data_IF_512548988480
#
_entry.id   IF_512548988480
#
_cell.length_a   1.000
_cell.length_b   1.000
_cell.length_c   1.000
_cell.angle_alpha   90.00
_cell.angle_beta   90.00
_cell.angle_gamma   90.00
#
_symmetry.space_group_name_H-M   'P 1'
#
loop_
_entity.id
_entity.type
_entity.pdbx_description
1 polymer ?
#
# COMPACT_ATOMS: atom_id res chain seq x y z
N UNK A 1 0.42 32.77 -14.25
CA UNK A 1 0.18 32.11 -12.62
C UNK A 1 1.28 32.26 -11.82
N UNK A 2 1.65 32.60 -10.85
CA UNK A 2 3.18 32.22 -9.96
C UNK A 2 2.45 31.83 -8.83
N UNK A 3 3.44 30.64 -8.77
CA UNK A 3 2.97 30.11 -6.88
C UNK A 3 4.38 30.06 -6.19
N UNK A 4 3.68 29.93 -4.78
CA UNK A 4 4.98 29.51 -3.62
C UNK A 4 4.79 28.74 -3.23
N UNK A 5 5.50 28.41 -2.34
CA UNK A 5 5.60 26.87 -1.75
C UNK A 5 5.56 27.42 0.01
N UNK A 6 5.46 28.26 0.03
CA UNK A 6 5.51 28.78 1.86
C UNK A 6 5.12 30.05 2.07
N UNK A 7 3.35 30.52 2.34
CA UNK A 7 3.29 31.88 2.83
C UNK A 7 3.38 31.96 4.16
N UNK A 8 4.07 33.12 4.90
CA UNK A 8 4.09 33.42 5.78
C UNK A 8 2.79 33.33 6.90
N UNK A 9 2.04 33.81 6.46
CA UNK A 9 0.19 34.07 7.71
C UNK A 9 -0.16 32.59 7.58
N UNK A 10 0.29 31.81 6.60
CA UNK A 10 -1.50 30.20 6.53
C UNK A 10 -0.14 29.16 6.56
N UNK A 11 0.74 29.00 6.94
CA UNK A 11 1.49 27.82 6.55
C UNK A 11 2.46 27.28 5.54
N UNK A 12 2.28 25.99 5.33
CA UNK A 12 3.06 24.92 4.15
C UNK A 12 2.03 24.63 3.11
N UNK A 13 2.22 25.03 2.07
CA UNK A 13 1.17 24.56 0.90
C UNK A 13 1.40 25.45 -0.41
N UNK A 14 0.75 24.98 -1.53
CA UNK A 14 1.41 25.88 -2.76
C UNK A 14 0.43 27.14 -3.31
N UNK A 15 0.63 28.19 -2.95
CA UNK A 15 -0.18 29.45 -3.05
C UNK A 15 0.23 30.16 -4.04
N UNK A 16 -1.13 31.13 -4.75
CA UNK A 16 -0.93 31.77 -5.71
C UNK A 16 -0.03 32.88 -5.22
N UNK A 17 0.97 33.14 -5.69
CA UNK A 17 1.51 34.65 -5.14
C UNK A 17 1.27 35.52 -6.53
N UNK A 18 1.25 35.28 -7.89
CA UNK A 18 0.93 36.39 -8.80
C UNK A 18 -0.35 35.58 -10.00
N UNK A 19 -1.02 36.87 -10.29
CA UNK A 19 -1.81 36.23 -11.83
C UNK A 19 -1.28 37.39 -12.63
N UNK A 20 -0.69 37.27 -13.91
CA UNK A 20 -0.92 37.57 -15.38
C UNK A 20 -2.20 38.12 -15.38
N UNK A 21 -2.45 39.20 -15.86
CA UNK A 21 -3.60 40.09 -16.56
C UNK A 21 -4.00 39.50 -18.01
N UNK A 22 -4.91 39.22 -18.24
CA UNK A 22 -5.34 38.56 -19.28
C UNK A 22 -5.17 37.13 -19.15
N UNK A 23 -4.89 36.22 -18.42
CA UNK A 23 -4.56 35.22 -18.60
C UNK A 23 -5.32 34.08 -17.99
N UNK A 24 -5.46 32.70 -18.77
CA UNK A 24 -6.91 31.67 -18.20
C UNK A 24 -6.60 31.37 -16.81
N UNK A 25 -5.69 31.65 -15.88
CA UNK A 25 -6.23 32.19 -14.56
C UNK A 25 -7.14 33.15 -13.78
N UNK A 26 -6.79 34.79 -14.31
CA UNK A 26 -7.99 35.27 -14.29
C UNK A 26 -9.56 35.24 -14.54
N UNK A 27 -9.47 34.54 -16.12
CA UNK A 27 -10.99 34.40 -16.71
C UNK A 27 -11.48 33.46 -15.80
N UNK A 28 -10.60 32.70 -15.21
CA UNK A 28 -10.92 30.92 -14.36
C UNK A 28 -11.75 32.22 -12.99
N UNK A 29 -10.84 33.16 -12.69
CA UNK A 29 -11.70 33.76 -11.10
C UNK A 29 -10.76 33.68 -9.98
N UNK A 30 -9.44 33.55 -10.17
CA UNK A 30 -8.40 33.02 -9.26
C UNK A 30 -8.05 34.45 -8.35
N UNK A 31 -8.16 33.55 -7.39
CA UNK A 31 -7.38 35.08 -6.50
C UNK A 31 -5.92 34.80 -6.18
N UNK A 32 -5.01 35.87 -6.12
CA UNK A 32 -3.68 35.73 -5.21
C UNK A 32 -4.10 35.32 -3.95
N UNK A 33 -3.45 34.81 -3.62
CA UNK A 33 -3.30 34.48 -1.99
C UNK A 33 -4.00 33.01 -1.69
N UNK A 34 -4.81 32.40 -2.92
CA UNK A 34 -5.34 31.24 -2.71
C UNK A 34 -4.55 29.88 -2.63
N UNK A 35 -4.85 28.99 -2.23
CA UNK A 35 -3.86 27.45 -1.56
C UNK A 35 -4.34 26.87 -2.64
N UNK A 36 -3.54 26.24 -3.83
CA UNK A 36 -3.76 25.31 -5.01
C UNK A 36 -3.84 23.83 -4.38
N UNK A 37 -4.59 22.90 -4.00
CA UNK A 37 -5.14 22.00 -2.99
C UNK A 37 -4.75 20.78 -4.12
N UNK A 38 -5.19 20.94 -5.96
CA UNK A 38 -5.12 20.13 -6.81
C UNK A 38 -4.97 20.36 -8.35
N UNK A 39 -4.25 19.93 -9.28
CA UNK A 39 -4.55 20.00 -10.49
C UNK A 39 -4.90 18.97 -10.83
N UNK A 40 -6.33 19.49 -12.02
CA UNK A 40 -6.81 17.79 -12.58
C UNK A 40 -7.54 17.00 -11.61
N UNK A 41 -6.51 15.72 -11.24
CA UNK A 41 -6.90 14.59 -10.45
C UNK A 41 -5.49 14.19 -9.48
N UNK A 42 -4.70 15.19 -9.62
CA UNK A 42 -3.44 15.01 -8.94
C UNK A 42 -3.13 15.92 -7.73
N UNK A 43 -2.98 15.24 -6.39
CA UNK A 43 -3.16 16.52 -5.02
C UNK A 43 -1.85 17.05 -4.99
N UNK A 44 -2.31 18.59 -4.77
CA UNK A 44 -0.74 19.27 -4.20
C UNK A 44 -0.91 19.11 -2.65
N UNK A 45 -1.61 18.71 -1.89
CA UNK A 45 -1.48 18.82 -0.32
C UNK A 45 -0.51 18.22 -0.04
N UNK A 46 0.24 18.59 0.93
CA UNK A 46 1.82 18.33 1.66
C UNK A 46 3.01 18.43 0.04
N UNK A 47 2.49 18.79 -1.09
CA UNK A 47 3.79 18.93 -1.94
C UNK A 47 4.47 20.00 -1.53
N UNK A 48 5.40 19.74 -2.10
CA UNK A 48 6.73 20.88 -1.95
C UNK A 48 6.31 21.79 -3.74
N UNK A 49 7.34 22.76 -3.54
CA UNK A 49 7.07 24.01 -4.69
C UNK A 49 7.72 23.29 -6.21
N UNK A 50 8.58 22.41 -6.29
CA UNK A 50 9.07 21.73 -7.48
C UNK A 50 8.69 20.49 -7.66
N UNK A 51 7.48 20.12 -6.90
CA UNK A 51 6.52 19.12 -7.71
C UNK A 51 5.52 19.54 -7.93
N UNK A 52 4.69 21.02 -7.47
CA UNK A 52 3.84 21.53 -7.86
C UNK A 52 4.40 22.56 -8.98
N UNK A 53 5.04 22.94 -9.50
CA UNK A 53 5.99 23.62 -10.49
C UNK A 53 5.71 22.59 -11.64
N UNK A 54 6.70 21.47 -11.22
CA UNK A 54 6.33 20.56 -12.39
C UNK A 54 5.32 19.93 -12.58
N UNK A 55 4.01 19.88 -12.01
CA UNK A 55 2.75 19.21 -12.16
C UNK A 55 1.65 20.05 -13.27
N UNK A 56 2.38 21.24 -12.47
CA UNK A 56 1.82 22.26 -13.56
C UNK A 56 2.51 22.84 -15.21
N UNK A 57 3.33 22.77 -15.07
CA UNK A 57 4.24 23.00 -16.64
C UNK A 57 4.03 21.51 -17.55
N UNK A 58 3.91 20.02 -16.57
CA UNK A 58 3.68 18.85 -17.65
C UNK A 58 2.08 18.96 -17.76
N UNK A 59 0.77 19.61 -17.67
CA UNK A 59 -0.23 19.77 -17.97
C UNK A 59 -0.65 20.72 -19.03
N UNK A 60 -1.06 20.15 -20.19
CA UNK A 60 -1.62 20.61 -21.04
C UNK A 60 -2.78 20.26 -21.62
N UNK A 61 -3.33 21.61 -22.16
CA UNK A 61 -5.39 21.46 -22.62
C UNK A 61 -5.76 22.02 -21.58
N UNK A 62 -7.24 21.47 -20.98
CA UNK A 62 -7.90 21.76 -20.13
C UNK A 62 -7.23 21.71 -18.45
N UNK A 63 -7.23 22.61 -17.74
CA UNK A 63 -6.52 22.58 -16.56
C UNK A 63 -7.44 22.66 -15.59
N UNK A 64 -8.21 21.70 -14.42
CA UNK A 64 -8.95 22.17 -13.26
C UNK A 64 -7.74 21.83 -12.23
N UNK A 65 -8.43 23.40 -11.35
CA UNK A 65 -7.36 23.34 -10.52
C UNK A 65 -9.03 23.36 -9.15
N UNK A 66 -7.88 23.03 -8.21
CA UNK A 66 -9.39 22.89 -6.68
C UNK A 66 -8.79 23.78 -6.13
N UNK A 67 -9.24 24.99 -5.19
CA UNK A 67 -7.92 26.34 -4.81
C UNK A 67 -9.33 26.03 -3.63
N UNK A 68 -8.38 26.83 -2.30
CA UNK A 68 -9.05 27.24 -1.32
C UNK A 68 -8.79 28.79 -0.73
N UNK A 69 -9.31 29.21 -0.31
CA UNK A 69 -9.59 30.63 0.47
C UNK A 69 -8.96 30.96 1.94
N UNK A 70 -7.69 30.24 2.11
CA UNK A 70 -7.93 30.00 3.93
C UNK A 70 -7.80 31.51 4.60
N UNK A 71 -8.41 32.72 4.18
CA UNK A 71 -8.27 34.07 4.05
C UNK A 71 -9.77 34.53 4.34
N UNK A 72 -10.33 33.83 3.54
CA UNK A 72 -12.37 33.91 3.67
C UNK A 72 -13.12 33.72 5.70
N UNK A 73 -12.98 33.78 6.39
CA UNK A 73 -13.68 33.72 7.45
C UNK A 73 -15.37 33.64 6.58
N UNK A 74 -16.06 32.33 6.70
CA UNK A 74 -17.34 32.51 6.34
C UNK A 74 -18.11 32.81 7.30
N UNK A 75 -18.84 33.99 7.15
CA UNK A 75 -19.74 34.72 8.23
C UNK A 75 -20.87 33.77 8.29
N UNK A 76 -21.46 32.71 9.73
CA UNK A 76 -22.33 32.71 9.75
C UNK A 76 -23.01 33.39 10.35
N UNK A 77 -24.05 33.10 9.42
CA UNK A 77 -25.52 33.84 9.00
C UNK A 77 -26.55 33.98 10.97
N UNK A 78 -27.11 35.05 11.43
CA UNK A 78 -27.35 34.56 12.80
C UNK A 78 -29.17 34.38 12.25
N UNK A 79 -29.57 33.11 12.94
CA UNK A 79 -30.99 33.16 13.38
C UNK A 79 -31.55 33.98 14.10
N UNK A 80 -32.64 34.45 13.14
CA UNK A 80 -33.81 35.77 13.59
C UNK A 80 -35.08 34.44 13.62
N UNK A 81 -35.51 34.02 14.65
CA UNK A 81 -37.05 33.89 14.73
C UNK A 81 -38.22 34.75 15.16
N UNK A 82 -38.61 35.02 14.61
CA UNK A 82 -39.61 35.82 15.00
C UNK A 82 -41.18 35.83 13.75
N UNK A 83 -41.73 35.19 14.15
CA UNK A 83 -43.34 34.80 13.35
C UNK A 83 -44.14 36.04 13.54
N UNK A 84 -44.97 36.52 11.65
CA UNK A 84 -46.18 36.43 12.31
C UNK A 84 -46.78 35.78 10.72
N UNK A 85 -48.14 35.43 10.16
CA UNK A 85 -49.16 35.54 9.60
C UNK A 85 -48.84 35.83 8.02
N UNK A 86 -50.00 34.67 7.48
CA UNK A 86 -50.97 34.53 6.69
C UNK A 86 -50.67 35.33 5.43
N UNK A 87 -51.63 34.12 4.18
CA UNK A 87 -52.16 34.81 3.03
C UNK A 87 -51.85 34.11 1.43
N UNK A 88 -52.53 33.27 1.27
CA UNK A 88 -53.45 32.79 0.10
C UNK A 88 -52.77 32.71 -1.57
N UNK A 89 -52.87 31.80 -2.02
CA UNK A 89 -53.28 31.59 -3.65
C UNK A 89 -52.36 30.78 -4.59
N UNK A 90 -52.66 30.11 -4.98
CA UNK A 90 -52.09 28.74 -5.83
C UNK A 90 -51.83 29.41 -7.49
N UNK A 91 -50.84 29.22 -8.07
CA UNK A 91 -50.37 28.54 -9.23
C UNK A 91 -49.45 27.86 -9.21
N UNK A 92 -50.29 27.00 -10.29
CA UNK A 92 -49.73 25.40 -10.51
C UNK A 92 -48.54 25.24 -11.49
N UNK A 93 -47.24 25.10 -11.35
CA UNK A 93 -46.26 25.20 -12.37
C UNK A 93 -45.60 23.71 -12.55
N UNK A 94 -45.00 22.95 -13.27
CA UNK A 94 -44.26 22.22 -13.38
C UNK A 94 -43.38 21.53 -12.85
N UNK A 95 -43.36 20.25 -12.74
CA UNK A 95 -41.91 19.64 -12.52
C UNK A 95 -41.06 20.04 -13.26
N UNK A 96 -39.90 20.09 -12.82
CA UNK A 96 -38.31 19.89 -14.12
C UNK A 96 -37.54 19.32 -12.74
N UNK A 97 -36.99 18.17 -13.58
CA UNK A 97 -35.70 17.22 -13.54
C UNK A 97 -35.01 18.05 -12.01
N UNK A 98 -34.57 16.34 -11.64
CA UNK A 98 -33.94 15.23 -10.57
C UNK A 98 -32.12 16.65 -10.85
N UNK A 99 -32.09 17.30 -10.24
CA UNK A 99 -30.62 18.08 -10.46
C UNK A 99 -29.84 16.71 -9.67
N UNK A 100 -29.27 16.22 -10.73
CA UNK A 100 -27.46 15.72 -10.54
C UNK A 100 -27.05 15.89 -9.30
N UNK A 101 -27.25 15.26 -8.07
CA UNK A 101 -26.62 15.35 -7.22
C UNK A 101 -24.84 15.13 -7.64
N UNK A 102 -24.03 15.88 -8.31
CA UNK A 102 -22.44 15.86 -7.97
C UNK A 102 -22.23 14.57 -6.43
N UNK A 103 -22.04 13.94 -6.42
CA UNK A 103 -21.42 13.22 -5.65
C UNK A 103 -20.16 14.02 -4.94
N UNK A 104 -20.80 14.53 -3.40
CA UNK A 104 -19.84 14.98 -2.73
C UNK A 104 -18.41 14.45 -2.59
N UNK A 105 -17.12 15.04 -2.75
CA UNK A 105 -16.12 14.01 -2.70
C UNK A 105 -16.31 13.65 -1.01
N UNK A 106 -16.37 11.97 -0.79
CA UNK A 106 -16.18 11.46 0.01
C UNK A 106 -14.65 12.32 0.99
N UNK A 107 -14.56 12.52 2.38
CA UNK A 107 -13.33 13.21 2.66
C UNK A 107 -12.17 11.96 2.69
N UNK A 108 -10.88 12.50 2.35
CA UNK A 108 -10.01 11.00 2.08
C UNK A 108 -9.78 9.98 3.25
N UNK A 109 -9.58 8.99 3.14
CA UNK A 109 -9.38 8.18 4.45
C UNK A 109 -9.08 8.54 5.08
N UNK A 110 -8.99 8.11 5.95
CA UNK A 110 -8.02 8.26 6.89
C UNK A 110 -7.10 7.23 6.99
N UNK A 111 -5.79 7.33 6.71
CA UNK A 111 -4.37 6.27 7.03
C UNK A 111 -4.34 5.51 8.11
N UNK A 112 -4.68 6.20 9.39
CA UNK A 112 -4.96 5.43 10.54
C UNK A 112 -6.20 4.01 10.66
N UNK A 113 -7.03 4.78 9.80
CA UNK A 113 -8.10 3.61 9.89
C UNK A 113 -8.82 3.11 8.73
N UNK A 114 -8.52 3.64 7.97
CA UNK A 114 -8.92 3.47 6.21
C UNK A 114 -8.55 1.73 6.01
N UNK A 115 -9.53 0.60 5.66
CA UNK A 115 -9.53 -0.71 5.14
C UNK A 115 -8.77 -0.01 4.11
N UNK A 116 -7.59 -1.55 3.74
CA UNK A 116 -6.91 -1.76 2.50
C UNK A 116 -8.01 -2.58 1.74
N UNK A 117 -8.38 -1.79 0.40
CA UNK A 117 -9.57 -2.44 -0.61
C UNK A 117 -8.78 -3.18 -1.23
N UNK A 118 -9.06 -4.07 -1.49
CA UNK A 118 -8.27 -5.40 -2.80
C UNK A 118 -8.33 -4.63 -4.10
N UNK A 119 -7.45 -4.59 -4.79
CA UNK A 119 -7.72 -4.02 -6.30
C UNK A 119 -7.11 -2.62 -6.24
N UNK A 120 -7.06 -2.07 -4.99
CA UNK A 120 -6.60 -0.45 -5.18
C UNK A 120 -5.43 -0.14 -4.01
N UNK A 121 -4.82 0.72 -4.15
CA UNK A 121 -3.45 1.51 -3.54
C UNK A 121 -4.26 1.86 -2.50
N UNK A 122 -3.55 1.84 -0.80
CA UNK A 122 -4.29 1.97 -0.26
C UNK A 122 -3.10 2.90 0.87
N UNK A 123 -3.47 4.15 1.26
CA UNK A 123 -1.91 4.66 2.02
C UNK A 123 -3.02 4.16 3.55
N UNK A 124 -1.76 3.71 4.00
CA UNK A 124 -1.69 3.32 5.81
C UNK A 124 -0.83 3.99 6.36
N UNK A 125 -1.30 4.23 7.65
CA UNK A 125 -0.16 4.71 9.04
C UNK A 125 -0.44 3.45 10.07
N UNK A 126 0.78 3.02 10.88
CA UNK A 126 0.64 1.91 11.13
C UNK A 126 1.81 2.51 12.47
N UNK A 127 1.15 2.81 13.52
CA UNK A 127 1.85 3.18 14.79
C UNK A 127 3.06 1.96 15.51
N UNK A 128 3.98 2.08 15.52
CA UNK A 128 5.22 1.25 15.24
C UNK A 128 5.60 1.72 16.58
N UNK A 129 5.66 2.36 17.70
CA UNK A 129 6.22 2.93 19.06
C UNK A 129 8.05 2.35 18.93
N UNK A 130 8.08 2.55 17.68
CA UNK A 130 10.07 2.55 18.10
C UNK A 130 10.29 0.78 18.25
N UNK A 131 8.85 -0.12 17.37
CA UNK A 131 9.36 -1.72 17.39
C UNK A 131 9.27 -1.40 16.11
N UNK A 132 9.37 -2.66 15.98
CA UNK A 132 9.63 -3.47 14.47
C UNK A 132 8.22 -3.66 14.03
N UNK A 133 7.73 -3.59 12.56
CA UNK A 133 6.47 -3.96 12.08
C UNK A 133 5.90 -5.17 12.84
N UNK A 134 6.98 -6.18 12.86
CA UNK A 134 6.35 -7.67 12.39
C UNK A 134 5.89 -8.13 11.85
N UNK A 135 6.48 -8.41 10.61
CA UNK A 135 6.32 -9.14 9.68
C UNK A 135 7.13 -9.63 8.65
N UNK A 136 6.92 -10.63 8.23
CA UNK A 136 8.07 -11.36 7.16
C UNK A 136 7.35 -11.22 5.85
N UNK A 137 8.17 -11.28 5.02
CA UNK A 137 8.04 -10.76 3.35
C UNK A 137 9.34 -11.25 2.70
N UNK A 138 8.84 -11.34 1.27
CA UNK A 138 9.43 -12.07 0.06
C UNK A 138 9.38 -11.08 -1.06
N UNK A 139 10.46 -10.70 -1.92
CA UNK A 139 10.92 -9.99 -3.36
C UNK A 139 11.32 -9.34 -3.50
N UNK A 140 11.44 -8.43 -3.98
CA UNK A 140 12.43 -7.64 -4.56
C UNK A 140 13.21 -7.68 -6.45
N UNK A 141 13.92 -7.43 -6.74
CA UNK A 141 14.14 -7.25 -8.22
C UNK A 141 14.99 -8.36 -8.34
N UNK A 142 16.03 -8.25 -7.29
CA UNK A 142 17.12 -9.05 -6.93
C UNK A 142 16.83 -10.87 -6.70
N UNK A 143 15.45 -10.59 -6.52
CA UNK A 143 14.79 -12.53 -6.33
C UNK A 143 13.97 -13.02 -7.63
N UNK A 144 13.53 -14.26 -7.32
CA UNK A 144 12.31 -15.08 -8.40
C UNK A 144 10.77 -14.27 -8.26
N UNK A 145 11.04 -13.36 -7.11
CA UNK A 145 9.72 -12.30 -6.94
C UNK A 145 10.16 -11.08 -7.17
N UNK A 146 10.42 -10.47 -8.17
CA UNK A 146 10.90 -9.84 -9.01
C UNK A 146 10.19 -8.22 -8.83
N UNK A 147 8.84 -8.81 -9.16
CA UNK A 147 7.83 -7.61 -9.05
C UNK A 147 7.57 -7.31 -8.26
N UNK A 148 7.98 -7.11 -6.94
CA UNK A 148 7.61 -6.05 -5.57
C UNK A 148 7.63 -6.91 -4.57
N UNK A 149 7.64 -6.32 -3.33
CA UNK A 149 7.70 -7.09 -1.97
C UNK A 149 6.15 -7.22 -1.04
N UNK A 150 6.01 -8.42 -1.67
CA UNK A 150 5.04 -9.32 -0.79
C UNK A 150 5.13 -9.81 0.44
N UNK A 151 4.23 -9.39 1.25
CA UNK A 151 3.60 -9.69 2.93
C UNK A 151 3.39 -11.87 2.32
N UNK A 152 4.34 -12.57 3.03
CA UNK A 152 4.13 -13.89 3.46
C UNK A 152 3.49 -14.19 4.81
N UNK A 153 3.65 -12.90 5.91
CA UNK A 153 3.15 -13.35 7.39
C UNK A 153 3.09 -12.27 7.97
N UNK A 154 2.32 -12.35 8.89
CA UNK A 154 1.74 -11.01 9.76
C UNK A 154 2.31 -11.54 11.64
N UNK A 155 3.17 -11.22 11.86
CA UNK A 155 3.72 -11.90 13.24
C UNK A 155 2.45 -11.85 14.42
N UNK A 156 2.16 -12.83 15.20
CA UNK A 156 1.12 -12.59 16.18
C UNK A 156 1.46 -11.48 17.36
N UNK A 157 1.28 -10.94 17.97
CA UNK A 157 1.44 -9.90 18.96
C UNK A 157 2.35 -9.16 18.12
N UNK A 158 2.87 -8.95 16.92
CA UNK A 158 3.57 -7.87 16.39
C UNK A 158 2.33 -5.80 16.26
N UNK A 159 3.46 -5.33 15.59
CA UNK A 159 2.74 -3.99 15.34
C UNK A 159 1.49 -3.96 14.31
N UNK A 160 1.92 -4.55 13.46
CA UNK A 160 1.13 -4.81 12.11
C UNK A 160 -0.16 -5.64 12.60
N UNK A 161 0.14 -6.89 13.40
CA UNK A 161 -1.18 -7.15 13.78
C UNK A 161 -1.66 -6.95 14.99
N UNK A 162 -1.22 -5.92 15.54
CA UNK A 162 -2.09 -5.22 16.30
C UNK A 162 -3.00 -3.88 15.94
N UNK A 163 -2.68 -3.98 14.89
CA UNK A 163 -3.34 -2.90 13.69
C UNK A 163 -4.51 -3.54 12.90
N UNK A 164 -4.28 -4.85 12.70
CA UNK A 164 -4.68 -6.25 12.27
C UNK A 164 -5.26 -5.89 10.43
N UNK A 165 -5.09 -4.54 10.01
CA UNK A 165 -5.63 -4.20 8.76
C UNK A 165 -4.15 -5.37 7.65
N UNK A 166 -3.02 -5.38 8.00
CA UNK A 166 -2.45 -5.92 6.92
C UNK A 166 -2.19 -7.45 6.96
N UNK A 167 -2.42 -8.47 5.77
CA UNK A 167 -2.46 -9.93 5.71
C UNK A 167 -1.33 -10.24 4.36
N UNK A 168 -1.15 -11.87 4.35
CA UNK A 168 -0.40 -12.68 3.50
C UNK A 168 -1.16 -11.95 1.97
N UNK A 169 -0.30 -12.02 1.29
CA UNK A 169 -0.61 -11.19 0.17
C UNK A 169 -0.31 -10.11 -0.15
N UNK A 170 -0.53 -9.00 0.49
CA UNK A 170 -0.53 -7.56 0.47
C UNK A 170 0.74 -7.49 -0.03
N UNK A 171 0.83 -6.25 -0.82
CA UNK A 171 2.30 -5.79 -1.52
C UNK A 171 2.57 -4.60 -0.87
N UNK A 172 3.73 -4.34 -0.23
CA UNK A 172 4.17 -3.02 -0.22
C UNK A 172 4.56 -1.94 -0.99
N UNK A 173 4.35 -1.17 -1.68
CA UNK A 173 4.48 -0.39 -2.68
C UNK A 173 5.19 0.78 -2.09
N UNK A 174 5.40 1.49 -0.71
CA UNK A 174 6.10 2.39 -0.37
C UNK A 174 6.37 2.48 0.64
N UNK A 175 7.35 2.69 1.03
CA UNK A 175 7.41 2.69 2.71
C UNK A 175 7.97 4.34 2.98
N UNK A 176 7.58 4.99 3.63
CA UNK A 176 8.09 6.67 3.90
C UNK A 176 8.42 7.20 2.88
N UNK A 177 7.82 7.16 1.96
CA UNK A 177 7.93 8.13 0.76
C UNK A 177 9.17 7.90 -0.17
N UNK A 178 9.41 6.21 -0.04
CA UNK A 178 10.21 5.58 -0.20
C UNK A 178 9.57 4.78 -1.29
N UNK A 179 9.73 4.65 -2.45
CA UNK A 179 9.27 3.40 -3.31
C UNK A 179 10.25 2.25 -3.72
N UNK A 180 9.54 1.15 -3.45
CA UNK A 180 9.61 -0.32 -3.30
C UNK A 180 9.45 -1.16 -4.54
N UNK A 181 8.81 -0.57 -5.48
CA UNK A 181 8.77 -1.21 -6.52
C UNK A 181 9.70 -2.09 -7.58
N UNK A 182 11.29 -1.05 -7.28
CA UNK A 182 12.01 -1.89 -7.89
C UNK A 182 13.43 -1.90 -6.76
N UNK A 183 12.78 -2.23 -5.48
CA UNK A 183 14.11 -2.29 -4.30
C UNK A 183 14.43 -3.50 -4.88
N UNK A 184 16.05 -4.01 -4.03
CA UNK A 184 16.19 -5.35 -4.23
C UNK A 184 15.59 -5.66 -2.42
N UNK A 185 15.70 -6.69 -2.61
CA UNK A 185 15.22 -7.17 -1.28
C UNK A 185 16.17 -6.90 0.09
N UNK A 186 17.26 -6.76 0.24
CA UNK A 186 17.89 -5.80 1.02
C UNK A 186 17.47 -4.58 1.44
N UNK A 187 17.44 -3.66 0.51
CA UNK A 187 16.63 -2.17 0.49
C UNK A 187 15.19 -2.13 0.89
N UNK A 188 14.78 -3.12 0.57
CA UNK A 188 12.92 -3.40 1.63
C UNK A 188 13.55 -3.66 2.91
N UNK A 189 14.34 -4.79 3.56
CA UNK A 189 14.50 -5.16 4.07
C UNK A 189 14.97 -4.04 5.35
N UNK A 190 15.62 -2.92 4.88
CA UNK A 190 15.97 -2.02 5.76
C UNK A 190 15.09 -0.85 5.66
N UNK A 191 14.11 -0.46 4.75
CA UNK A 191 12.84 0.06 4.49
C UNK A 191 12.28 -0.27 6.06
N UNK A 192 11.92 -1.52 5.94
CA UNK A 192 11.00 -2.19 6.84
C UNK A 192 11.04 -2.61 8.33
N UNK A 193 12.42 -2.19 8.48
CA UNK A 193 13.09 -2.43 9.76
C UNK A 193 13.49 -1.64 10.34
N UNK A 194 12.97 -0.44 10.06
CA UNK A 194 13.34 1.29 10.87
C UNK A 194 12.14 1.18 12.11
N UNK A 195 13.21 1.60 12.86
CA UNK A 195 12.23 1.80 14.37
C UNK A 195 11.70 2.85 14.57
N UNK A 196 10.50 3.38 13.98
CA UNK A 196 9.92 4.50 14.00
C UNK A 196 8.82 4.82 14.35
N UNK A 197 8.51 6.28 15.43
CA UNK A 197 7.08 6.15 15.74
C UNK A 197 5.72 5.65 15.50
N UNK A 198 5.72 6.08 13.71
CA UNK A 198 4.80 5.61 13.30
C UNK A 198 5.91 5.30 11.55
N UNK A 199 4.83 4.28 10.99
CA UNK A 199 5.15 3.99 9.77
C UNK A 199 4.34 3.78 8.68
N UNK A 200 4.38 5.06 7.76
CA UNK A 200 3.40 5.47 6.66
C UNK A 200 3.59 4.64 5.62
N UNK A 201 2.91 3.86 4.81
CA UNK A 201 3.35 2.99 3.57
C UNK A 201 2.18 2.95 2.62
N UNK A 202 2.06 2.45 1.34
CA UNK A 202 1.05 2.33 0.24
C UNK A 202 1.58 1.11 0.59
N UNK A 203 0.46 0.20 0.21
CA UNK A 203 -0.08 -0.87 0.03
C UNK A 203 -1.05 -1.35 -0.96
N UNK A 204 -0.86 -2.86 -1.25
CA UNK A 204 -1.81 -2.96 -2.67
C UNK A 204 -2.20 -4.54 -2.06
N UNK A 205 -3.54 -4.72 -1.58
CA UNK A 205 -4.14 -5.95 -1.68
C UNK A 205 -4.53 -6.51 -3.29
N UNK A 206 -3.82 -7.48 -3.32
CA UNK A 206 -4.57 -8.11 -4.52
C UNK A 206 -6.11 -9.02 -4.96
N UNK A 207 -6.89 -9.23 -5.85
CA UNK A 207 -8.34 -9.30 -5.22
C UNK A 207 -8.33 -11.00 -4.84
N UNK A 208 -7.15 -11.59 -5.46
CA UNK A 208 -6.80 -13.18 -4.61
C UNK A 208 -5.40 -13.59 -4.44
N UNK A 209 -5.00 -13.78 -3.78
CA UNK A 209 -3.73 -14.31 -3.54
C UNK A 209 -3.26 -15.73 -4.35
N UNK A 210 -2.31 -15.28 -5.34
CA UNK A 210 -2.15 -16.24 -6.29
C UNK A 210 -0.33 -16.74 -6.06
N UNK A 211 -0.38 -18.35 -6.53
CA UNK A 211 0.77 -19.26 -6.63
C UNK A 211 1.62 -19.39 -7.13
N UNK A 212 2.66 -19.99 -7.41
CA UNK A 212 3.41 -20.87 -8.55
C UNK A 212 3.43 -22.23 -8.03
N UNK A 213 2.95 -23.51 -8.29
CA UNK A 213 3.36 -24.54 -7.95
C UNK A 213 4.60 -24.77 -8.61
N UNK A 214 5.58 -25.54 -7.27
CA UNK A 214 7.03 -25.99 -7.86
C UNK A 214 6.92 -27.30 -7.21
N UNK A 215 7.14 -28.29 -7.97
CA UNK A 215 7.40 -29.41 -7.86
C UNK A 215 8.94 -30.04 -8.21
N UNK A 216 9.66 -30.79 -7.08
CA UNK A 216 11.13 -31.22 -7.14
C UNK A 216 11.18 -32.42 -6.72
N UNK A 217 12.09 -33.38 -6.94
CA UNK A 217 12.65 -34.57 -7.09
C UNK A 217 13.70 -34.08 -6.26
N UNK A 218 14.06 -34.69 -5.22
CA UNK A 218 15.82 -34.84 -4.60
C UNK A 218 16.20 -36.15 -4.08
N UNK A 219 16.79 -36.76 -4.58
CA UNK A 219 17.81 -37.65 -3.76
C UNK A 219 18.39 -37.35 -2.82
N UNK A 220 18.04 -37.84 -1.42
CA UNK A 220 18.32 -37.70 -0.23
C UNK A 220 19.76 -38.71 0.26
N UNK A 221 20.87 -38.21 0.11
CA UNK A 221 21.90 -39.28 0.48
C UNK A 221 22.52 -39.47 1.69
N UNK A 222 22.90 -40.65 2.10
CA UNK A 222 23.16 -40.88 3.72
C UNK A 222 23.77 -40.29 4.19
N UNK A 223 23.42 -39.72 5.56
CA UNK A 223 24.53 -38.76 6.25
C UNK A 223 24.16 -37.30 5.58
N UNK A 224 23.35 -36.71 4.93
CA UNK A 224 23.59 -35.56 4.24
C UNK A 224 22.21 -35.00 4.19
N UNK A 225 21.56 -33.97 4.68
CA UNK A 225 20.06 -33.44 4.03
C UNK A 225 19.87 -33.39 2.70
N UNK A 226 19.03 -32.81 2.27
CA UNK A 226 18.52 -32.22 1.23
C UNK A 226 18.80 -31.15 0.66
N UNK A 227 19.67 -30.43 1.59
CA UNK A 227 19.86 -29.35 1.23
C UNK A 227 19.44 -27.94 1.93
N UNK A 228 18.19 -27.83 2.51
CA UNK A 228 17.23 -26.83 3.00
C UNK A 228 17.08 -27.24 4.42
N UNK A 229 16.97 -25.46 4.94
CA UNK A 229 16.24 -25.16 5.72
C UNK A 229 15.13 -24.48 6.14
N UNK A 230 14.42 -24.89 7.20
CA UNK A 230 13.10 -24.66 6.98
C UNK A 230 12.92 -23.79 8.34
N UNK A 231 11.66 -23.14 8.15
CA UNK A 231 10.93 -22.45 9.52
C UNK A 231 9.74 -22.65 9.47
N UNK A 232 9.33 -22.58 11.01
CA UNK A 232 7.77 -22.99 11.00
C UNK A 232 6.92 -21.48 10.78
N UNK A 233 6.23 -21.55 10.40
CA UNK A 233 4.94 -20.09 10.70
C UNK A 233 4.69 -20.06 11.81
N UNK A 234 4.78 -18.15 12.11
CA UNK A 234 4.47 -18.06 13.66
C UNK A 234 3.15 -18.12 13.60
N UNK A 235 2.24 -18.05 13.03
CA UNK A 235 0.79 -17.91 13.12
C UNK A 235 0.58 -19.53 13.28
N UNK A 236 1.08 -20.37 13.45
CA UNK A 236 0.73 -21.86 13.08
C UNK A 236 0.68 -22.65 11.84
N UNK A 237 0.70 -23.78 11.99
CA UNK A 237 0.48 -24.66 10.85
C UNK A 237 1.24 -24.21 9.39
N UNK A 238 2.37 -24.99 9.43
CA UNK A 238 3.09 -25.31 7.73
C UNK A 238 4.48 -24.55 8.11
N UNK A 239 5.45 -24.95 7.40
CA UNK A 239 6.94 -24.34 7.25
C UNK A 239 7.47 -23.99 5.94
N UNK A 240 8.17 -22.68 5.82
CA UNK A 240 8.60 -22.01 4.82
C UNK A 240 10.20 -22.44 4.72
N UNK A 241 10.83 -22.39 3.14
CA UNK A 241 12.25 -22.48 2.64
C UNK A 241 12.78 -21.51 3.63
N UNK A 242 13.16 -21.58 4.80
CA UNK A 242 14.55 -20.15 5.03
C UNK A 242 15.58 -19.87 4.62
N UNK A 243 16.51 -20.83 4.30
CA UNK A 243 17.59 -21.09 3.64
C UNK A 243 17.97 -22.29 2.89
N UNK A 244 18.67 -22.53 1.90
CA UNK A 244 19.81 -23.48 1.51
C UNK A 244 21.14 -23.16 1.76
N UNK A 245 21.48 -24.68 1.84
CA UNK A 245 22.95 -25.37 1.65
C UNK A 245 23.64 -24.94 0.86
N UNK A 246 24.54 -24.50 1.04
CA UNK A 246 25.70 -24.09 0.01
C UNK A 246 26.24 -25.67 -0.51
N UNK A 247 26.09 -25.42 -2.26
CA UNK A 247 26.53 -26.99 -2.24
C UNK A 247 25.76 -28.16 -2.45
N UNK A 248 24.55 -27.82 -1.78
CA UNK A 248 23.10 -28.50 -1.33
C UNK A 248 22.29 -28.54 -2.67
N UNK A 249 22.15 -30.25 -2.97
CA UNK A 249 21.12 -30.37 -4.06
C UNK A 249 20.00 -29.34 -4.37
N UNK A 250 19.01 -29.21 -3.73
CA UNK A 250 18.44 -28.11 -3.68
C UNK A 250 18.49 -26.41 -3.93
N UNK A 251 20.23 -26.34 -3.47
CA UNK A 251 20.61 -25.29 -4.17
C UNK A 251 21.19 -25.27 -5.43
N UNK A 252 21.92 -26.10 -6.08
CA UNK A 252 22.38 -26.59 -7.12
C UNK A 252 21.03 -26.44 -8.66
N UNK A 253 20.50 -27.25 -7.98
CA UNK A 253 18.56 -27.76 -8.40
C UNK A 253 18.17 -26.06 -8.69
N UNK A 254 18.66 -25.00 -7.95
CA UNK A 254 17.93 -23.79 -7.97
C UNK A 254 16.10 -23.48 -8.35
N UNK A 255 15.20 -24.38 -8.34
CA UNK A 255 14.31 -23.95 -8.38
C UNK A 255 13.49 -23.79 -7.17
N UNK A 256 13.81 -24.60 -6.02
CA UNK A 256 13.53 -23.85 -4.94
C UNK A 256 14.13 -22.63 -4.01
N UNK A 257 13.75 -21.71 -3.36
CA UNK A 257 14.24 -20.35 -2.68
C UNK A 257 13.32 -20.28 -1.48
N UNK A 258 14.45 -19.27 -0.42
CA UNK A 258 13.76 -18.86 0.34
C UNK A 258 12.60 -18.16 0.48
N UNK A 259 11.31 -18.57 1.35
CA UNK A 259 10.19 -18.10 1.31
C UNK A 259 8.94 -18.91 0.38
N UNK A 260 9.66 -20.22 0.06
CA UNK A 260 8.71 -20.82 -0.72
C UNK A 260 7.98 -21.78 0.50
N UNK A 261 6.53 -22.09 0.48
CA UNK A 261 6.20 -22.89 1.54
C UNK A 261 5.55 -24.08 0.92
N UNK A 262 6.27 -25.19 1.83
CA UNK A 262 6.30 -26.74 1.83
C UNK A 262 4.72 -26.90 1.81
N UNK A 263 4.22 -27.67 0.67
CA UNK A 263 2.86 -28.14 0.43
C UNK A 263 2.65 -29.69 0.92
N UNK A 264 3.44 -30.52 0.22
CA UNK A 264 3.63 -31.68 0.14
C UNK A 264 4.95 -32.56 0.63
N UNK A 265 5.34 -33.09 0.89
CA UNK A 265 6.18 -34.56 0.50
C UNK A 265 5.76 -35.81 1.11
N UNK A 266 6.24 -36.25 -0.63
CA UNK A 266 6.03 -37.44 -0.76
C UNK A 266 4.70 -37.93 -0.66
N UNK A 267 3.65 -37.00 -1.58
CA UNK A 267 2.18 -37.14 -1.73
C UNK A 267 1.44 -36.70 -0.25
N UNK A 268 2.43 -36.58 0.98
CA UNK A 268 1.33 -36.32 2.00
C UNK A 268 1.56 -34.74 2.23
N UNK A 269 -0.02 -34.49 2.66
CA UNK A 269 -0.11 -32.84 3.09
C UNK A 269 0.43 -32.21 3.75
N UNK A 270 1.47 -31.02 3.95
CA UNK A 270 1.84 -30.56 5.32
C UNK A 270 1.94 -29.37 5.45
N UNK A 271 0.68 -28.70 4.30
CA UNK A 271 0.25 -27.65 4.78
C UNK A 271 0.17 -26.71 5.83
N UNK A 272 -0.88 -27.40 7.13
CA UNK A 272 -1.09 -27.32 8.01
C UNK A 272 -0.31 -27.60 9.36
N UNK A 273 0.56 -29.02 9.17
CA UNK A 273 1.57 -29.50 10.07
C UNK A 273 1.89 -28.17 10.68
N UNK A 274 2.33 -29.23 12.14
CA UNK A 274 3.37 -28.04 12.63
C UNK A 274 4.76 -27.94 12.25
N UNK A 275 6.12 -27.36 12.65
CA UNK A 275 7.61 -27.04 12.23
C UNK A 275 7.81 -28.55 12.83
N UNK A 276 7.35 -29.07 13.39
CA UNK A 276 8.26 -30.02 14.53
C UNK A 276 7.69 -31.45 13.62
N UNK A 277 6.52 -31.83 13.24
CA UNK A 277 5.94 -32.48 12.77
C UNK A 277 6.73 -32.70 10.94
N UNK A 278 6.71 -31.43 10.12
CA UNK A 278 7.59 -31.48 8.88
C UNK A 278 8.62 -31.66 8.86
N UNK A 279 9.35 -31.19 10.08
CA UNK A 279 10.82 -31.08 10.39
C UNK A 279 11.08 -32.72 10.70
N UNK A 280 10.31 -33.62 11.52
CA UNK A 280 10.25 -34.97 11.47
C UNK A 280 9.82 -36.03 10.28
N UNK A 281 9.28 -35.05 9.09
CA UNK A 281 8.88 -35.75 8.34
C UNK A 281 10.32 -35.62 7.30
N UNK A 282 10.69 -34.58 6.79
CA UNK A 282 11.89 -34.67 6.15
C UNK A 282 13.39 -34.96 6.98
N UNK A 283 12.86 -35.12 7.90
CA UNK A 283 14.00 -36.31 8.41
C UNK A 283 13.90 -37.49 8.64
N UNK A 284 12.74 -38.32 8.49
CA UNK A 284 12.92 -39.12 8.30
C UNK A 284 12.53 -40.08 6.78
N UNK A 285 11.75 -39.17 5.75
CA UNK A 285 12.33 -39.83 4.40
C UNK A 285 13.64 -40.10 4.04
N UNK A 286 13.59 -40.76 3.09
CA UNK A 286 14.94 -41.35 2.55
C UNK A 286 15.16 -41.55 1.22
N UNK A 287 16.18 -41.70 0.59
CA UNK A 287 15.99 -42.03 -1.10
C UNK A 287 15.45 -40.90 -1.78
N UNK A 288 14.63 -41.38 -2.19
CA UNK A 288 13.94 -40.32 -3.64
C UNK A 288 13.00 -39.28 -2.57
N UNK A 289 12.61 -38.34 -2.73
CA UNK A 289 11.96 -37.49 -2.07
C UNK A 289 11.24 -36.26 -2.62
N UNK A 290 9.89 -36.65 -3.14
CA UNK A 290 9.11 -35.37 -3.82
C UNK A 290 8.45 -34.23 -3.01
N UNK A 291 8.91 -33.10 -3.38
CA UNK A 291 8.52 -32.07 -2.71
C UNK A 291 7.64 -31.38 -3.76
N UNK A 292 6.62 -30.69 -3.04
CA UNK A 292 5.11 -30.04 -3.45
C UNK A 292 5.69 -28.56 -2.96
N UNK A 293 6.03 -27.39 -3.55
CA UNK A 293 6.13 -26.04 -2.64
C UNK A 293 4.83 -25.01 -3.36
N UNK A 294 4.78 -23.87 -2.75
CA UNK A 294 3.96 -23.05 -3.13
C UNK A 294 5.12 -21.52 -2.95
N UNK A 295 5.47 -21.17 -3.92
CA UNK A 295 5.52 -19.51 -3.89
C UNK A 295 4.61 -18.16 -4.30
N UNK A 296 4.41 -17.83 -3.38
CA UNK A 296 3.76 -16.19 -3.62
C UNK A 296 3.92 -15.68 -5.33
N UNK A 297 2.69 -15.38 -5.68
CA UNK A 297 3.34 -14.67 -7.11
C UNK A 297 2.54 -13.29 -6.82
N UNK A 298 3.22 -12.22 -7.03
CA UNK A 298 3.07 -10.41 -6.94
C UNK A 298 2.08 -10.23 -8.09
N UNK A 299 0.59 -10.06 -8.17
CA UNK A 299 0.73 -9.40 -9.04
C UNK A 299 1.24 -8.15 -9.76
N UNK A 300 1.40 -8.25 -11.42
CA UNK A 300 2.22 -7.91 -11.97
C UNK A 300 1.29 -5.98 -12.13
N UNK A 301 2.57 -5.12 -11.84
CA UNK A 301 2.02 -3.81 -11.63
C UNK A 301 2.92 -2.59 -11.94
#
# INVERSE_FOLDING_TARGET
MIIEGKHAEVGQGIFISDIQEGSSAEKAGLEIGEMILAVNKDTLVGANYDTAAGLLKRTEGLVTLVVSNPGKKVAAVNGTDTGNAIGKAALKASVPASRPTTPVPEPPPDPLTCPITPGLDVTIEIATDNKGLGVLFVGGKDTLIANGIVLLEVFPGGMADKDGRLKLGDQILDVMGTSLKDATHTAALQALRQTLPKMKMIIYRPEKVEYSTIEVEYVKKPGKGLGLSVIAKKSGGGVYIADMINGGVAEIDGRVMRGDLIVSVNGQNVENSSGEEVGAILKTVVGKVSLKLHRLKPTAR
#
